data_IF_085935574571
#
_entry.id   IF_085935574571
#
_cell.length_a   1.000
_cell.length_b   1.000
_cell.length_c   1.000
_cell.angle_alpha   90.00
_cell.angle_beta   90.00
_cell.angle_gamma   90.00
#
_symmetry.space_group_name_H-M   'P 1'
#
loop_
_entity.id
_entity.type
_entity.pdbx_description
1 polymer ?
#
# COMPACT_ATOMS: atom_id res chain seq x y z
N UNK A 1 28.69 -1.68 4.71
CA UNK A 1 27.57 -1.51 3.57
C UNK A 1 27.68 -2.77 2.74
N UNK A 2 26.81 -3.45 3.05
CA UNK A 2 26.19 -4.47 2.85
C UNK A 2 25.79 -4.84 1.25
N UNK A 3 25.64 -6.05 1.23
CA UNK A 3 24.68 -6.12 -0.36
C UNK A 3 23.57 -5.68 -0.12
N UNK A 4 22.48 -5.14 0.39
CA UNK A 4 21.33 -5.65 0.92
C UNK A 4 21.40 -3.93 0.66
N UNK A 5 21.83 -3.12 1.15
CA UNK A 5 21.88 -1.68 0.70
C UNK A 5 21.69 -1.21 -0.83
N UNK A 6 22.55 -2.31 -1.57
CA UNK A 6 22.30 -2.32 -2.69
C UNK A 6 21.58 -2.49 -3.65
N UNK A 7 20.48 -3.05 -3.00
CA UNK A 7 19.68 -3.86 -3.79
C UNK A 7 18.33 -3.21 -3.53
N UNK A 8 17.78 -2.02 -2.30
CA UNK A 8 17.46 -0.85 -2.07
C UNK A 8 17.71 0.09 -3.22
N UNK A 9 19.22 0.69 -3.50
CA UNK A 9 19.26 1.90 -4.21
C UNK A 9 19.13 1.42 -5.39
N UNK A 10 18.82 0.31 -5.99
CA UNK A 10 18.54 -0.27 -7.51
C UNK A 10 17.23 -0.18 -7.22
N UNK A 11 16.40 -0.67 -6.69
CA UNK A 11 14.90 -0.71 -6.76
C UNK A 11 14.49 0.74 -6.70
N UNK A 12 15.00 1.74 -5.99
CA UNK A 12 15.25 3.28 -6.18
C UNK A 12 14.94 3.63 -7.60
N UNK A 13 16.21 3.48 -8.19
CA UNK A 13 16.39 3.92 -8.93
C UNK A 13 16.28 3.16 -10.52
N UNK A 14 15.68 2.09 -10.63
CA UNK A 14 15.21 1.19 -11.83
C UNK A 14 14.00 2.18 -11.92
N UNK A 15 14.30 2.18 -13.72
CA UNK A 15 13.03 2.66 -14.69
C UNK A 15 11.98 1.85 -15.14
N UNK A 16 12.44 0.08 -15.39
CA UNK A 16 12.07 -0.59 -15.88
C UNK A 16 11.32 -2.01 -14.96
N UNK A 17 10.23 -1.96 -15.46
CA UNK A 17 8.84 -2.52 -14.55
C UNK A 17 9.41 -4.11 -14.46
N UNK A 18 10.15 -4.79 -15.55
CA UNK A 18 10.39 -6.31 -15.61
C UNK A 18 11.84 -6.42 -14.86
N UNK A 19 12.85 -5.69 -14.83
CA UNK A 19 14.20 -5.19 -13.98
C UNK A 19 13.50 -5.11 -12.74
N UNK A 20 12.79 -4.23 -12.60
CA UNK A 20 12.29 -4.34 -10.89
C UNK A 20 11.64 -5.38 -10.40
N UNK A 21 10.77 -6.07 -10.91
CA UNK A 21 10.38 -7.65 -11.15
C UNK A 21 11.49 -8.43 -10.57
N UNK A 22 12.78 -9.20 -11.39
CA UNK A 22 13.50 -9.35 -11.07
C UNK A 22 14.08 -9.24 -9.63
N UNK A 23 14.50 -7.77 -9.58
CA UNK A 23 15.17 -7.44 -8.02
C UNK A 23 14.37 -7.76 -7.17
N UNK A 24 12.55 -7.59 -6.84
CA UNK A 24 12.12 -7.94 -6.12
C UNK A 24 11.76 -9.41 -5.93
N UNK A 25 12.43 -10.38 -7.15
CA UNK A 25 12.31 -11.75 -6.62
C UNK A 25 13.40 -12.44 -5.95
N UNK A 26 14.48 -11.60 -6.51
CA UNK A 26 16.20 -12.20 -5.58
C UNK A 26 15.86 -11.18 -4.40
N UNK A 27 14.93 -10.56 -4.16
CA UNK A 27 15.19 -9.82 -3.04
C UNK A 27 14.01 -10.45 -1.79
N UNK A 28 12.70 -11.40 -2.54
CA UNK A 28 11.67 -11.50 -1.64
C UNK A 28 12.02 -12.41 -0.19
N UNK A 29 12.56 -12.99 0.01
CA UNK A 29 12.92 -14.18 0.54
C UNK A 29 13.88 -13.44 1.87
N UNK A 30 14.29 -12.55 1.75
CA UNK A 30 15.28 -11.40 2.50
C UNK A 30 14.43 -9.99 3.19
N UNK A 31 13.12 -9.91 2.12
CA UNK A 31 12.89 -8.14 2.51
C UNK A 31 12.47 -8.34 3.74
N UNK A 32 11.18 -9.35 4.32
CA UNK A 32 11.40 -8.78 5.30
C UNK A 32 11.97 -8.50 6.56
N UNK A 33 13.26 -9.30 6.51
CA UNK A 33 14.44 -9.07 7.70
C UNK A 33 15.17 -7.91 7.23
N UNK A 34 15.53 -7.27 6.44
CA UNK A 34 15.74 -6.24 6.04
C UNK A 34 14.89 -4.98 6.06
N UNK A 35 13.70 -5.09 5.94
CA UNK A 35 12.88 -3.88 5.79
C UNK A 35 12.41 -3.07 7.58
N UNK A 36 12.27 -4.73 7.93
CA UNK A 36 11.43 -4.73 9.39
C UNK A 36 12.68 -4.48 10.57
N UNK A 37 13.81 -5.74 10.77
CA UNK A 37 15.02 -5.52 11.81
C UNK A 37 15.92 -4.68 11.46
N UNK A 38 16.33 -4.56 10.19
CA UNK A 38 17.43 -3.53 9.74
C UNK A 38 17.39 -1.96 9.50
N UNK A 39 16.37 -1.61 8.66
CA UNK A 39 15.38 -0.21 8.96
C UNK A 39 14.04 0.08 9.66
N UNK A 40 14.29 -0.45 10.50
CA UNK A 40 12.78 -0.02 11.36
C UNK A 40 11.69 1.07 10.19
N UNK A 41 11.07 0.31 9.02
CA UNK A 41 10.14 0.52 8.58
C UNK A 41 8.73 0.22 9.40
N UNK A 42 7.98 1.49 9.52
CA UNK A 42 6.95 1.76 10.36
C UNK A 42 5.36 1.73 9.54
N UNK A 43 5.69 1.71 8.24
CA UNK A 43 4.44 1.94 7.14
C UNK A 43 3.59 0.80 7.71
N UNK A 44 3.32 -0.51 7.87
CA UNK A 44 2.62 -1.36 8.24
C UNK A 44 1.69 -0.67 9.67
N UNK A 45 2.82 -0.53 10.53
CA UNK A 45 2.25 -0.05 12.21
C UNK A 45 1.04 1.02 12.15
N UNK A 46 2.24 2.43 11.14
CA UNK A 46 1.35 3.56 10.81
C UNK A 46 0.01 3.21 10.04
N UNK A 47 -0.15 2.61 9.54
CA UNK A 47 -1.50 2.34 8.42
C UNK A 47 -2.47 1.34 9.70
N UNK A 48 -2.01 0.36 10.37
CA UNK A 48 -2.61 -0.13 11.25
C UNK A 48 -3.36 0.64 12.04
N UNK A 49 -2.71 1.92 13.00
CA UNK A 49 -2.93 2.78 13.95
C UNK A 49 -4.49 3.97 13.13
N UNK A 50 -3.85 4.56 11.90
CA UNK A 50 -4.99 5.12 11.07
C UNK A 50 -6.39 4.84 10.28
N UNK A 51 -5.84 3.59 10.26
CA UNK A 51 -6.88 2.05 9.90
C UNK A 51 -8.33 2.13 10.67
N UNK A 52 -7.94 1.70 11.73
CA UNK A 52 -8.65 1.42 12.94
C UNK A 52 -9.40 2.44 14.11
N UNK A 53 -8.81 3.65 13.38
CA UNK A 53 -9.59 4.77 14.06
C UNK A 53 -10.72 5.31 12.68
N UNK A 54 -10.96 4.68 12.19
CA UNK A 54 -11.86 5.22 10.99
C UNK A 54 -12.81 3.49 10.72
N UNK A 55 -12.12 2.59 10.93
CA UNK A 55 -12.74 1.34 10.25
C UNK A 55 -12.50 -0.14 11.58
N UNK A 56 -13.68 -0.31 12.21
CA UNK A 56 -13.55 -1.19 13.17
C UNK A 56 -13.42 -2.72 12.36
N UNK A 57 -12.56 -3.36 12.93
CA UNK A 57 -11.93 -4.73 12.31
C UNK A 57 -12.79 -5.73 12.32
N UNK A 58 -14.13 -5.76 13.14
CA UNK A 58 -14.69 -7.05 13.36
C UNK A 58 -16.14 -7.30 12.41
N UNK A 59 -15.82 -8.01 11.14
CA UNK A 59 -16.53 -7.95 9.77
C UNK A 59 -16.21 -7.68 8.55
N UNK A 60 -14.74 -6.71 9.15
CA UNK A 60 -14.47 -5.70 7.66
C UNK A 60 -13.79 -6.29 6.77
N UNK A 61 -14.16 -6.23 5.49
CA UNK A 61 -13.61 -6.62 4.44
C UNK A 61 -12.12 -5.92 3.75
N UNK A 62 -11.01 -6.45 4.18
CA UNK A 62 -9.69 -5.54 3.65
C UNK A 62 -9.53 -5.61 2.36
N UNK A 63 -8.65 -5.37 1.64
CA UNK A 63 -7.84 -5.18 0.46
C UNK A 63 -6.44 -4.35 0.33
N UNK A 64 -5.51 -5.09 1.15
CA UNK A 64 -4.34 -4.80 0.91
C UNK A 64 -4.01 -4.67 -0.53
N UNK A 65 -3.61 -3.96 -0.68
CA UNK A 65 -3.26 -3.45 -2.14
C UNK A 65 -1.71 -2.72 -2.35
N UNK A 66 -0.62 -3.75 -3.34
CA UNK A 66 0.75 -3.44 -3.14
C UNK A 66 0.92 -4.39 -1.90
N UNK A 67 0.35 -5.85 -1.70
CA UNK A 67 0.46 -6.60 -0.63
C UNK A 67 2.18 -6.52 -0.02
N UNK A 68 3.31 -7.14 -1.08
CA UNK A 68 3.95 -7.26 -1.65
C UNK A 68 4.44 -8.77 -0.86
N UNK A 69 5.74 -8.72 0.30
CA UNK A 69 5.23 -9.65 1.27
C UNK A 69 4.77 -9.42 2.48
N UNK A 70 3.40 -9.28 2.69
CA UNK A 70 2.49 -9.34 3.35
C UNK A 70 2.54 -8.48 4.75
N UNK A 71 3.77 -7.63 4.88
CA UNK A 71 3.90 -6.76 6.73
C UNK A 71 2.76 -6.32 6.73
N UNK A 72 1.87 -5.54 5.51
CA UNK A 72 0.57 -4.95 6.41
C UNK A 72 -0.36 -5.60 6.26
N UNK A 73 -0.44 -7.12 6.00
CA UNK A 73 -1.50 -7.93 6.05
C UNK A 73 -1.29 -8.71 7.63
N UNK A 74 0.16 -8.86 7.77
CA UNK A 74 0.68 -9.45 9.31
C UNK A 74 0.15 -8.82 10.14
N UNK A 75 0.03 -7.54 10.52
CA UNK A 75 -0.25 -6.23 11.22
C UNK A 75 -1.53 -5.92 11.18
N UNK A 76 -2.45 -5.98 9.61
CA UNK A 76 -3.72 -5.91 9.95
C UNK A 76 -5.05 -6.64 10.98
N UNK A 77 -4.07 -8.06 10.21
CA UNK A 77 -4.31 -9.20 10.93
C UNK A 77 -4.33 -9.37 12.58
N UNK A 78 -3.38 -8.78 13.09
CA UNK A 78 -2.56 -8.73 14.70
C UNK A 78 -3.57 -7.72 15.19
N UNK A 79 -3.86 -6.75 14.37
CA UNK A 79 -4.88 -5.76 14.73
C UNK A 79 -6.26 -5.97 14.89
N UNK A 80 -6.96 -7.65 14.73
CA UNK A 80 -8.23 -7.83 14.61
C UNK A 80 -9.13 -7.93 13.18
N UNK A 81 -8.49 -7.37 11.95
CA UNK A 81 -8.63 -7.76 11.00
C UNK A 81 -8.61 -9.32 10.13
N UNK A 82 -9.76 -9.61 9.54
CA UNK A 82 -9.95 -11.57 9.53
C UNK A 82 -10.05 -11.54 8.13
N UNK A 83 -10.79 -10.49 7.74
CA UNK A 83 -11.34 -11.02 6.01
C UNK A 83 -10.11 -10.12 5.02
N UNK A 84 -9.21 -10.39 4.86
CA UNK A 84 -7.88 -10.06 4.12
C UNK A 84 -7.68 -10.22 2.43
N UNK A 85 -7.68 -9.81 1.60
CA UNK A 85 -7.43 -10.26 0.42
C UNK A 85 -6.23 -9.01 0.28
N UNK A 86 -5.42 -9.46 -0.68
CA UNK A 86 -4.30 -8.92 -1.01
C UNK A 86 -4.16 -9.06 -2.34
N UNK A 87 -3.50 -8.05 -3.20
CA UNK A 87 -3.08 -7.92 -4.54
C UNK A 87 -1.39 -7.36 -4.36
N UNK A 88 -0.78 -7.68 -5.32
CA UNK A 88 0.71 -7.39 -5.59
C UNK A 88 0.67 -7.59 -7.19
N UNK A 89 1.73 -6.56 -8.48
CA UNK A 89 2.03 -7.21 -9.52
C UNK A 89 3.20 -8.36 -9.57
N UNK A 90 4.13 -8.32 -8.37
CA UNK A 90 5.16 -9.38 -8.23
C UNK A 90 4.83 -10.91 -7.78
N UNK A 91 4.46 -12.30 -8.34
CA UNK A 91 4.24 -13.10 -7.84
C UNK A 91 5.11 -13.68 -6.88
N UNK A 92 6.45 -13.25 -6.91
CA UNK A 92 7.23 -13.91 -6.17
C UNK A 92 6.86 -12.93 -4.77
N UNK A 93 6.26 -12.25 -4.60
CA UNK A 93 6.32 -10.95 -3.11
C UNK A 93 5.37 -11.78 -2.71
N UNK A 94 3.79 -11.78 -3.54
CA UNK A 94 2.78 -12.76 -3.31
C UNK A 94 3.20 -14.41 -2.93
N UNK A 95 4.11 -15.58 -3.10
CA UNK A 95 4.84 -16.12 -2.41
C UNK A 95 4.74 -16.49 -1.12
N UNK A 96 5.53 -15.15 -0.47
CA UNK A 96 5.95 -15.02 0.33
C UNK A 96 4.43 -14.46 1.18
N UNK A 97 4.10 -13.73 0.46
CA UNK A 97 2.76 -13.30 1.12
C UNK A 97 1.88 -14.69 1.97
N UNK A 98 2.07 -15.51 1.00
CA UNK A 98 1.14 -16.55 1.50
C UNK A 98 1.36 -17.36 2.74
N UNK A 99 3.10 -17.54 2.86
CA UNK A 99 3.46 -18.21 3.91
C UNK A 99 2.67 -17.24 5.42
N UNK A 100 2.51 -16.05 5.30
CA UNK A 100 1.71 -15.31 6.22
C UNK A 100 0.35 -16.27 7.22
N UNK A 101 -0.13 -16.64 6.01
CA UNK A 101 -1.53 -17.17 6.33
C UNK A 101 -2.59 -16.31 7.06
N UNK A 102 -2.50 -15.08 6.74
CA UNK A 102 -3.50 -14.44 6.65
C UNK A 102 -4.35 -13.41 5.66
N UNK A 103 -4.16 -13.86 4.64
CA UNK A 103 -4.56 -13.48 3.66
C UNK A 103 -6.34 -14.43 2.96
N UNK A 104 -6.95 -14.38 2.55
CA UNK A 104 -8.00 -15.12 2.29
C UNK A 104 -7.80 -15.27 0.83
N UNK A 105 -7.60 -14.21 0.07
CA UNK A 105 -6.63 -13.99 -1.42
C UNK A 105 -5.61 -13.31 -1.64
N UNK A 106 -4.84 -14.16 -2.96
CA UNK A 106 -3.45 -13.40 -2.64
C UNK A 106 -3.50 -13.59 -4.40
N UNK A 107 -3.37 -12.32 -5.09
CA UNK A 107 -3.87 -12.60 -6.58
C UNK A 107 -3.05 -11.36 -7.18
N UNK A 108 -2.52 -11.59 -8.62
CA UNK A 108 -1.73 -10.97 -8.90
C UNK A 108 -2.45 -9.81 -10.03
N UNK A 109 -2.03 -8.53 -9.82
CA UNK A 109 -2.79 -7.57 -10.41
C UNK A 109 -1.73 -6.19 -10.68
N UNK A 110 -2.04 -5.93 -11.72
CA UNK A 110 -1.77 -4.57 -12.04
C UNK A 110 -2.53 -3.25 -11.61
N UNK A 111 -2.03 -2.69 -10.53
CA UNK A 111 -2.58 -1.18 -10.23
C UNK A 111 -2.81 -0.32 -11.01
N UNK A 112 -1.63 -0.40 -12.30
CA UNK A 112 -1.32 0.79 -13.25
C UNK A 112 -2.94 0.53 -14.01
N UNK A 113 -3.82 -0.51 -14.11
CA UNK A 113 -4.60 -0.99 -15.12
C UNK A 113 -6.02 -1.40 -14.30
N UNK A 114 -7.67 -0.75 -14.93
CA UNK A 114 -8.41 -1.14 -13.80
C UNK A 114 -8.38 -2.30 -13.55
N UNK A 115 -8.77 -2.82 -12.37
CA UNK A 115 -8.85 -3.30 -11.08
C UNK A 115 -10.06 -4.71 -11.61
N UNK A 116 -9.79 -5.82 -12.13
CA UNK A 116 -10.93 -6.80 -11.86
C UNK A 116 -12.15 -7.00 -10.68
N UNK A 117 -12.34 -5.62 -10.34
CA UNK A 117 -12.84 -6.19 -8.78
C UNK A 117 -13.79 -5.21 -8.77
N UNK A 118 -15.20 -5.79 -8.68
CA UNK A 118 -16.60 -4.35 -8.04
C UNK A 118 -16.05 -3.54 -7.48
N UNK A 119 -16.67 -2.35 -7.89
CA UNK A 119 -16.73 -1.25 -7.16
C UNK A 119 -17.63 -1.59 -6.08
N UNK A 120 -17.30 -1.26 -4.68
CA UNK A 120 -17.67 -1.02 -3.69
C UNK A 120 -17.11 -2.64 -2.78
N UNK A 121 -16.67 -3.29 -3.32
CA UNK A 121 -16.34 -4.23 -2.81
C UNK A 121 -15.62 -4.59 -1.37
N UNK A 122 -14.88 -3.77 -0.85
CA UNK A 122 -14.21 -3.41 0.26
C UNK A 122 -14.46 -2.64 1.43
N UNK A 123 -14.37 -2.65 2.83
CA UNK A 123 -14.93 -1.68 3.79
C UNK A 123 -13.68 -0.88 3.46
N UNK A 124 -12.50 -1.21 3.85
CA UNK A 124 -11.08 -0.58 3.90
C UNK A 124 -10.16 -1.39 2.81
N UNK A 125 -9.29 0.07 2.00
CA UNK A 125 -8.39 -0.59 1.56
C UNK A 125 -7.25 0.01 2.13
N UNK A 126 -6.22 -0.77 2.18
CA UNK A 126 -4.70 0.00 2.52
C UNK A 126 -3.41 0.01 0.80
N UNK A 127 -3.16 1.01 0.85
CA UNK A 127 -1.77 1.09 -0.14
C UNK A 127 -0.38 1.38 0.45
N UNK A 128 0.29 0.66 0.58
CA UNK A 128 1.27 0.96 1.57
C UNK A 128 2.96 0.56 0.93
N UNK A 129 4.00 1.34 1.03
CA UNK A 129 4.87 1.52 0.32
C UNK A 129 5.09 1.10 -1.03
N UNK A 130 4.11 1.36 -1.68
CA UNK A 130 3.87 1.15 -3.61
C UNK A 130 4.14 2.57 -3.94
N UNK A 131 3.64 3.68 -3.21
CA UNK A 131 3.71 5.15 -3.76
C UNK A 131 5.06 5.64 -3.66
N UNK A 132 6.20 4.66 -4.02
CA UNK A 132 7.51 5.47 -3.69
C UNK A 132 8.79 5.55 -5.11
N UNK A 133 8.16 5.04 -6.11
CA UNK A 133 8.96 5.40 -7.54
C UNK A 133 8.21 5.21 -8.55
N UNK A 134 8.31 5.26 -9.64
CA UNK A 134 7.41 5.73 -10.71
C UNK A 134 7.09 4.22 -11.37
N UNK A 135 6.56 3.31 -10.16
CA UNK A 135 5.97 2.16 -10.85
C UNK A 135 4.54 1.91 -10.51
N UNK A 136 3.98 2.80 -9.62
CA UNK A 136 2.40 2.83 -9.44
C UNK A 136 2.21 4.90 -9.87
N UNK A 137 1.31 4.51 -11.21
CA UNK A 137 0.93 6.04 -10.99
C UNK A 137 -0.13 6.36 -9.98
N UNK A 138 -0.08 7.83 -9.94
CA UNK A 138 -0.95 8.85 -9.16
C UNK A 138 -2.71 8.27 -9.37
N UNK A 139 -3.06 8.04 -10.41
CA UNK A 139 -4.10 7.59 -10.69
C UNK A 139 -4.67 6.18 -10.16
N UNK A 140 -4.09 5.03 -9.87
CA UNK A 140 -4.28 3.66 -8.69
C UNK A 140 -5.32 4.60 -7.68
N UNK A 141 -5.12 5.78 -7.66
CA UNK A 141 -5.82 6.27 -6.02
C UNK A 141 -7.24 5.90 -6.64
N UNK A 142 -7.64 6.41 -8.11
CA UNK A 142 -8.73 6.33 -8.55
C UNK A 142 -9.50 4.99 -8.68
N UNK A 143 -8.58 4.08 -8.61
CA UNK A 143 -9.16 2.50 -8.50
C UNK A 143 -9.37 1.80 -6.89
N UNK A 144 -8.63 2.84 -6.25
CA UNK A 144 -8.67 2.20 -4.71
C UNK A 144 -9.88 2.88 -4.15
N UNK A 145 -9.99 4.17 -4.81
CA UNK A 145 -11.65 4.38 -4.36
C UNK A 145 -12.65 3.72 -4.73
N UNK A 146 -12.71 3.74 -5.85
CA UNK A 146 -13.52 2.68 -6.81
C UNK A 146 -14.00 1.61 -5.87
N UNK A 147 -12.96 0.66 -5.65
CA UNK A 147 -13.23 -0.70 -5.00
C UNK A 147 -13.66 -0.45 -3.51
N UNK A 148 -13.74 1.06 -2.65
CA UNK A 148 -13.76 0.99 -1.41
C UNK A 148 -15.57 1.10 -1.34
N UNK A 149 -16.50 0.59 -0.85
CA UNK A 149 -17.82 1.20 -0.44
C UNK A 149 -17.84 2.26 -0.05
N UNK A 150 -18.90 2.86 -0.07
CA UNK A 150 -19.86 4.05 0.60
C UNK A 150 -19.36 3.91 2.24
N UNK A 151 -18.93 5.39 2.18
CA UNK A 151 -18.52 5.00 3.70
C UNK A 151 -17.36 3.85 4.32
N UNK A 152 -16.73 3.79 3.47
CA UNK A 152 -15.39 2.77 3.56
C UNK A 152 -14.24 3.73 3.79
N UNK A 153 -13.01 3.22 3.72
CA UNK A 153 -12.01 3.80 4.24
C UNK A 153 -10.63 3.68 3.24
N UNK A 154 -10.02 4.43 2.56
CA UNK A 154 -8.98 4.45 1.47
C UNK A 154 -7.52 5.00 2.82
N UNK A 155 -6.60 3.85 2.80
CA UNK A 155 -5.58 4.46 3.72
C UNK A 155 -4.45 3.68 3.04
N UNK A 156 -3.75 4.96 2.85
CA UNK A 156 -2.15 4.92 1.88
C UNK A 156 -1.28 5.69 2.33
N UNK A 157 0.42 4.86 2.14
CA UNK A 157 1.47 6.11 2.62
C UNK A 157 1.89 6.58 0.77
N UNK A 158 2.42 7.91 0.78
CA UNK A 158 3.24 8.29 -0.45
C UNK A 158 3.98 8.80 0.35
N UNK A 159 5.79 8.22 -0.49
CA UNK A 159 6.74 8.64 0.14
C UNK A 159 6.96 10.16 -0.12
N UNK A 160 7.63 10.71 0.69
CA UNK A 160 7.87 12.08 0.83
C UNK A 160 8.34 13.08 -0.61
N UNK A 161 9.37 12.12 -1.51
CA UNK A 161 9.78 12.43 -2.54
C UNK A 161 8.81 12.10 -3.54
N UNK A 162 7.72 11.09 -3.70
CA UNK A 162 6.92 10.97 -5.02
C UNK A 162 6.21 12.15 -4.49
N UNK A 163 5.76 12.11 -3.56
CA UNK A 163 4.67 13.60 -3.22
C UNK A 163 4.98 14.85 -3.87
N UNK A 164 6.42 15.04 -3.81
CA UNK A 164 7.00 16.06 -4.68
C UNK A 164 7.20 16.17 -5.84
N UNK A 165 7.51 15.07 -6.38
CA UNK A 165 7.67 14.90 -7.94
C UNK A 165 7.03 14.33 -9.16
N UNK A 166 5.66 13.73 -8.58
CA UNK A 166 5.07 13.69 -9.41
C UNK A 166 3.20 14.07 -8.93
N UNK A 167 2.39 14.44 -9.80
CA UNK A 167 1.12 14.71 -9.62
C UNK A 167 0.26 14.39 -8.63
N UNK A 168 0.56 13.38 -7.65
CA UNK A 168 -0.29 12.76 -6.73
C UNK A 168 -1.07 13.81 -6.23
N UNK A 169 -0.59 14.55 -5.74
CA UNK A 169 -1.28 16.26 -4.81
C UNK A 169 -2.73 16.33 -5.73
N UNK A 170 -2.94 16.49 -6.91
CA UNK A 170 -3.35 16.78 -7.86
C UNK A 170 -4.81 16.26 -8.00
N UNK A 171 -4.08 14.67 -7.91
CA UNK A 171 -5.01 13.63 -8.47
C UNK A 171 -5.88 13.52 -6.95
N UNK A 172 -5.43 13.57 -5.32
CA UNK A 172 -5.90 13.42 -4.77
C UNK A 172 -6.79 14.59 -4.92
N UNK A 173 -6.72 16.01 -5.16
CA UNK A 173 -7.61 16.82 -5.26
C UNK A 173 -8.83 16.50 -5.71
N UNK A 174 -8.45 16.30 -6.89
CA UNK A 174 -9.58 15.72 -8.11
C UNK A 174 -10.38 15.06 -7.55
N UNK A 175 -10.33 14.28 -6.77
CA UNK A 175 -10.71 13.27 -6.31
C UNK A 175 -12.24 13.82 -5.33
N UNK A 176 -11.33 14.65 -4.21
CA UNK A 176 -12.06 15.41 -3.49
C UNK A 176 -13.04 16.58 -3.86
N UNK A 177 -12.70 16.89 -4.98
CA UNK A 177 -13.74 17.75 -5.64
C UNK A 177 -14.69 17.36 -6.69
N UNK A 178 -14.22 16.24 -6.73
CA UNK A 178 -15.43 15.26 -7.14
C UNK A 178 -16.64 14.73 -6.70
N UNK A 179 -16.50 15.04 -5.23
CA UNK A 179 -17.68 14.52 -4.12
C UNK A 179 -16.92 12.88 -4.21
N UNK A 180 -16.30 12.26 -4.74
CA UNK A 180 -15.79 10.58 -4.35
C UNK A 180 -15.53 10.34 -2.95
N UNK A 181 -14.84 11.78 -2.57
CA UNK A 181 -13.69 10.72 -1.23
C UNK A 181 -13.50 12.01 -0.45
N UNK A 182 -13.86 11.80 0.57
CA UNK A 182 -13.23 13.05 1.53
C UNK A 182 -12.30 12.67 2.27
N UNK A 183 -10.68 13.45 2.37
CA UNK A 183 -9.62 13.43 3.16
C UNK A 183 -10.25 13.41 4.44
N UNK A 184 -9.99 12.80 5.28
CA UNK A 184 -10.16 12.91 6.46
C UNK A 184 -8.60 13.10 7.32
N UNK A 185 -7.41 12.18 7.37
CA UNK A 185 -6.03 12.39 7.29
C UNK A 185 -5.37 12.62 6.52
N UNK A 186 -4.24 13.72 6.50
CA UNK A 186 -3.27 14.26 5.84
C UNK A 186 -2.12 14.94 6.76
N UNK A 187 -0.71 13.60 7.38
CA UNK A 187 -0.26 14.41 8.32
C UNK A 187 1.26 13.55 8.06
N UNK A 188 2.27 14.08 7.66
CA UNK A 188 3.63 13.56 8.03
C UNK A 188 3.89 12.31 9.10
N UNK A 189 4.19 11.48 8.50
CA UNK A 189 4.63 10.13 9.43
C UNK A 189 5.71 9.96 9.23
N UNK A 190 7.10 9.01 9.47
CA UNK A 190 8.18 8.43 10.13
C UNK A 190 7.98 6.99 9.25
N UNK A 191 8.85 6.78 8.08
CA UNK A 191 9.04 6.10 6.94
C UNK A 191 9.73 5.08 7.27
N UNK A 192 11.10 5.09 7.44
CA UNK A 192 11.98 4.38 7.34
C UNK A 192 13.18 4.76 8.74
N UNK A 193 13.04 4.54 9.37
CA UNK A 193 13.77 4.86 10.32
C UNK A 193 15.49 4.95 10.55
N UNK A 194 16.26 4.37 9.99
CA UNK A 194 17.52 4.04 9.06
C UNK A 194 17.96 5.38 8.10
N UNK A 195 17.17 5.42 7.57
CA UNK A 195 17.02 6.62 6.60
C UNK A 195 16.55 8.03 6.96
N UNK A 196 16.13 8.18 8.11
CA UNK A 196 15.59 9.23 8.60
C UNK A 196 14.27 10.09 7.37
N UNK A 197 13.60 8.48 6.79
CA UNK A 197 12.80 9.39 5.52
C UNK A 197 11.44 9.25 6.11
N UNK A 198 10.46 10.74 5.82
CA UNK A 198 9.08 9.89 6.07
C UNK A 198 8.22 9.73 4.76
N UNK A 199 6.33 10.08 5.26
CA UNK A 199 5.64 9.79 3.73
C UNK A 199 4.37 10.42 4.94
N UNK A 200 3.71 10.64 3.69
CA UNK A 200 2.48 11.45 3.53
C UNK A 200 1.51 9.99 4.21
N UNK A 201 0.94 10.13 5.08
CA UNK A 201 -0.41 9.17 5.42
C UNK A 201 -1.60 10.01 4.77
N UNK A 202 -2.24 9.28 4.20
CA UNK A 202 -3.14 9.52 3.41
C UNK A 202 -4.60 8.60 3.77
N UNK A 203 -5.51 9.59 4.70
CA UNK A 203 -7.04 8.05 4.62
C UNK A 203 -8.17 9.49 4.16
N UNK A 204 -8.40 8.22 3.43
CA UNK A 204 -9.82 8.87 2.38
C UNK A 204 -11.14 8.08 2.84
N UNK A 205 -12.51 8.62 3.20
CA UNK A 205 -13.46 8.45 3.30
C UNK A 205 -14.10 8.23 1.85
N UNK A 206 -14.66 7.41 1.91
CA UNK A 206 -15.64 6.96 0.29
C UNK A 206 -17.09 7.77 0.27
N UNK A 207 -16.99 9.03 -0.22
CA UNK A 207 -18.55 9.89 0.42
C UNK A 207 -19.69 9.42 -1.13
N UNK A 208 -19.02 8.91 -2.11
CA UNK A 208 -20.49 8.69 -3.34
C UNK A 208 -19.96 7.60 -3.69
N UNK A 209 -21.23 6.36 -4.42
CA UNK A 209 -20.88 5.31 -4.86
C UNK A 209 -20.57 5.46 -6.44
N UNK A 210 -19.76 4.50 -6.74
CA UNK A 210 -19.06 5.03 -8.14
C UNK A 210 -19.78 3.53 -9.11
#
# INVERSE_FOLDING_TARGET
>A
MGKQTAIHEQVLNTQSTDELMDLYADWAAHYDQDVSDTWGYSGPERTLFWLRHYLEPEGARVLDAGCGTGLVGAALSQGGYKHINGIDYSKAMLAEAAKKNVYQQLQQMDMNAALPICAGAYDGVTCVGTFTSAHVEPEALHELVRVTRLGGIVCCTVREEYWQETHFPEVLNQIEASGRAALKQLCEEPYVHSEGSTCKMVVLEVTQAT
#
